data_IF_232969658235
#
_entry.id   IF_232969658235
#
_cell.length_a   1.000
_cell.length_b   1.000
_cell.length_c   1.000
_cell.angle_alpha   90.00
_cell.angle_beta   90.00
_cell.angle_gamma   90.00
#
_symmetry.space_group_name_H-M   'P 1'
#
loop_
_entity.id
_entity.type
_entity.pdbx_description
1 polymer ?
#
# COMPACT_ATOMS: atom_id res chain seq x y z
N UNK A 1 23.72 21.83 37.81
CA UNK A 1 22.12 21.13 36.79
C UNK A 1 22.73 22.15 35.65
N UNK A 2 23.07 21.22 34.62
CA UNK A 2 23.30 21.07 33.28
C UNK A 2 23.60 19.65 32.79
N UNK A 3 23.02 19.03 32.00
CA UNK A 3 23.98 17.81 31.08
C UNK A 3 24.41 18.60 29.75
N UNK A 4 25.54 18.24 30.05
CA UNK A 4 26.13 18.42 28.71
C UNK A 4 26.06 17.67 27.44
N UNK A 5 25.53 17.98 26.33
CA UNK A 5 25.96 16.90 25.30
C UNK A 5 26.58 17.38 24.03
N UNK A 6 28.08 17.54 24.22
CA UNK A 6 28.65 17.14 23.37
C UNK A 6 29.24 15.94 22.86
N UNK A 7 29.15 14.85 22.50
CA UNK A 7 30.20 14.59 21.34
C UNK A 7 29.21 13.26 20.49
N UNK A 8 28.87 13.23 19.64
CA UNK A 8 28.64 12.25 18.52
C UNK A 8 28.58 12.66 17.35
N UNK A 9 30.27 12.33 16.86
CA UNK A 9 30.38 12.27 15.37
C UNK A 9 31.33 10.89 15.30
N UNK A 10 30.13 10.18 15.32
CA UNK A 10 30.80 9.05 14.58
C UNK A 10 29.69 7.69 14.39
N UNK A 11 29.01 7.76 13.08
CA UNK A 11 28.41 6.85 12.72
C UNK A 11 28.32 6.91 11.26
N UNK A 12 29.54 6.15 10.53
CA UNK A 12 29.44 5.68 9.12
C UNK A 12 28.40 5.14 8.90
N UNK A 13 27.64 5.18 7.40
CA UNK A 13 26.83 4.25 6.62
C UNK A 13 26.68 2.81 6.77
N UNK A 14 25.93 2.38 6.96
CA UNK A 14 25.17 0.96 7.25
C UNK A 14 23.80 1.48 5.98
N UNK A 15 24.26 0.34 5.23
CA UNK A 15 23.54 0.26 4.10
C UNK A 15 22.42 -0.54 5.36
N UNK A 16 20.80 -0.38 4.88
CA UNK A 16 19.93 -1.32 5.24
C UNK A 16 19.73 -2.57 4.19
N UNK A 17 20.63 -3.54 4.85
CA UNK A 17 20.03 -4.88 4.07
C UNK A 17 18.54 -5.16 4.10
N UNK A 18 17.86 -5.31 3.03
CA UNK A 18 17.48 -6.21 2.76
C UNK A 18 17.03 -7.58 3.03
N UNK A 19 16.31 -7.83 4.09
CA UNK A 19 16.51 -9.72 4.52
C UNK A 19 15.58 -10.56 3.94
N UNK A 20 16.01 -11.34 3.04
CA UNK A 20 15.67 -12.50 2.48
C UNK A 20 14.84 -13.14 3.37
N UNK A 21 13.37 -14.01 3.25
CA UNK A 21 13.09 -14.79 3.65
C UNK A 21 12.44 -16.22 2.99
N UNK A 22 13.12 -17.15 2.68
CA UNK A 22 13.17 -18.64 2.27
C UNK A 22 11.39 -19.17 2.10
N UNK A 23 11.00 -19.89 0.82
CA UNK A 23 10.05 -20.10 0.60
C UNK A 23 9.29 -21.66 1.31
N UNK A 24 8.47 -22.05 1.57
CA UNK A 24 7.99 -23.38 1.56
C UNK A 24 6.38 -23.42 2.50
N UNK A 25 5.40 -24.13 1.50
CA UNK A 25 4.55 -24.49 2.33
C UNK A 25 3.11 -24.63 1.55
N UNK A 26 2.88 -25.89 1.51
CA UNK A 26 1.31 -26.43 0.19
C UNK A 26 0.16 -26.44 0.71
N UNK A 27 -0.56 -26.05 0.03
CA UNK A 27 -1.70 -26.93 -0.01
C UNK A 27 -2.73 -26.82 0.55
N UNK A 28 -4.12 -26.36 0.25
CA UNK A 28 -5.59 -27.43 -0.21
C UNK A 28 -6.85 -26.40 -1.42
N UNK A 29 -6.70 -27.00 -2.38
CA UNK A 29 -8.11 -26.57 -3.17
C UNK A 29 -9.24 -27.20 -2.71
N UNK A 30 -10.16 -26.16 -2.15
CA UNK A 30 -11.57 -26.90 -2.23
C UNK A 30 -12.68 -26.57 -3.14
N UNK A 31 -13.01 -27.09 -3.50
CA UNK A 31 -14.03 -27.23 -4.52
C UNK A 31 -15.26 -26.93 -4.11
N UNK A 32 -16.02 -26.09 -4.47
CA UNK A 32 -17.31 -25.48 -4.33
C UNK A 32 -17.67 -24.68 -5.88
N UNK A 33 -18.71 -25.76 -6.52
CA UNK A 33 -19.40 -24.71 -7.50
C UNK A 33 -20.43 -23.99 -6.97
N UNK A 34 -21.19 -22.93 -7.66
CA UNK A 34 -21.92 -22.08 -7.45
C UNK A 34 -22.40 -21.23 -8.53
N UNK A 35 -22.92 -21.70 -9.80
CA UNK A 35 -23.60 -21.06 -10.96
C UNK A 35 -24.44 -19.59 -9.82
N UNK A 36 -24.07 -18.96 -10.38
CA UNK A 36 -24.72 -17.80 -10.12
C UNK A 36 -24.08 -16.58 -9.41
N UNK A 37 -23.69 -15.83 -10.27
CA UNK A 37 -22.02 -14.63 -10.14
C UNK A 37 -22.28 -13.41 -11.00
N UNK A 38 -22.66 -13.60 -12.19
CA UNK A 38 -21.95 -12.58 -13.64
C UNK A 38 -22.79 -11.13 -13.60
N UNK A 39 -23.89 -10.92 -12.55
CA UNK A 39 -25.00 -9.70 -13.13
C UNK A 39 -24.47 -8.18 -12.32
N UNK A 40 -23.56 -8.37 -11.28
CA UNK A 40 -23.75 -7.17 -10.76
C UNK A 40 -21.84 -6.70 -9.97
N UNK A 41 -21.23 -7.73 -10.65
CA UNK A 41 -19.29 -7.65 -10.56
C UNK A 41 -18.91 -6.35 -11.33
N UNK A 42 -19.87 -5.41 -12.32
CA UNK A 42 -18.50 -4.78 -13.10
C UNK A 42 -19.41 -2.93 -12.51
N UNK A 43 -20.05 -2.63 -11.33
CA UNK A 43 -20.20 -1.55 -11.13
C UNK A 43 -19.68 -0.80 -10.21
N UNK A 44 -18.48 -0.81 -9.73
CA UNK A 44 -18.16 -0.52 -8.43
C UNK A 44 -16.60 -0.48 -8.08
N UNK A 45 -15.86 0.15 -9.13
CA UNK A 45 -14.68 0.82 -9.08
C UNK A 45 -13.80 1.22 -7.63
N UNK A 46 -14.75 1.61 -7.14
CA UNK A 46 -14.19 2.03 -5.65
C UNK A 46 -14.20 1.01 -4.57
N UNK A 47 -15.26 0.11 -4.89
CA UNK A 47 -15.30 -1.01 -4.05
C UNK A 47 -14.25 -1.87 -4.03
N UNK A 48 -13.79 -2.05 -5.43
CA UNK A 48 -12.93 -3.09 -5.96
C UNK A 48 -11.75 -2.77 -5.53
N UNK A 49 -11.18 -1.63 -5.57
CA UNK A 49 -10.24 -0.87 -4.77
C UNK A 49 -10.14 -1.04 -3.44
N UNK A 50 -11.31 -0.65 -2.62
CA UNK A 50 -11.51 -0.84 -1.26
C UNK A 50 -10.96 -2.00 -0.45
N UNK A 51 -11.27 -3.12 -1.24
CA UNK A 51 -11.07 -4.66 -1.25
C UNK A 51 -9.84 -4.76 -1.53
N UNK A 52 -9.34 -4.40 -2.39
CA UNK A 52 -7.86 -4.98 -2.61
C UNK A 52 -6.92 -4.19 -2.20
N UNK A 53 -7.32 -2.67 -1.07
CA UNK A 53 -6.51 -2.41 -0.22
C UNK A 53 -6.11 -2.76 1.00
N UNK A 54 -7.33 -3.59 1.46
CA UNK A 54 -7.68 -4.27 2.70
C UNK A 54 -6.83 -5.78 2.60
N UNK A 55 -7.17 -6.36 1.18
CA UNK A 55 -6.80 -8.03 1.10
C UNK A 55 -5.18 -8.04 0.59
N UNK A 56 -4.67 -7.33 -0.33
CA UNK A 56 -3.33 -7.49 -0.54
C UNK A 56 -2.63 -6.57 -0.17
N UNK A 57 -3.05 -5.18 0.55
CA UNK A 57 -1.98 -4.21 1.10
C UNK A 57 -2.30 -3.88 3.03
N UNK A 58 -3.20 -5.08 3.38
CA UNK A 58 -3.11 -4.91 4.69
C UNK A 58 -3.91 -3.75 5.47
N UNK A 59 -4.63 -2.95 4.44
CA UNK A 59 -4.48 -1.67 4.70
C UNK A 59 -6.44 -1.20 5.42
N UNK A 60 -6.41 -1.24 6.87
CA UNK A 60 -7.45 -0.61 7.65
C UNK A 60 -8.43 0.41 7.38
N UNK A 61 -9.63 0.25 7.42
CA UNK A 61 -10.57 1.02 7.14
C UNK A 61 -10.23 2.78 7.70
N UNK A 62 -9.71 2.43 9.02
CA UNK A 62 -8.45 3.55 9.87
C UNK A 62 -8.08 4.45 8.94
N UNK A 63 -6.87 3.39 8.08
CA UNK A 63 -5.65 3.90 6.93
C UNK A 63 -5.93 4.81 5.76
N UNK A 64 -7.16 3.98 5.12
CA UNK A 64 -8.05 4.69 4.08
C UNK A 64 -8.42 5.99 4.67
N UNK A 65 -9.22 6.13 5.95
CA UNK A 65 -9.69 7.07 6.26
C UNK A 65 -8.59 8.08 6.22
N UNK A 66 -7.78 8.14 7.31
CA UNK A 66 -6.38 8.72 7.78
C UNK A 66 -6.17 9.37 5.90
N UNK A 67 -5.94 8.39 5.03
CA UNK A 67 -5.14 8.63 3.54
C UNK A 67 -6.07 9.63 2.84
N UNK A 68 -7.31 9.64 3.15
CA UNK A 68 -8.48 10.11 2.24
C UNK A 68 -8.84 11.51 3.00
N UNK A 69 -9.20 11.86 4.11
CA UNK A 69 -8.78 13.22 4.65
C UNK A 69 -10.80 12.90 5.46
N UNK A 70 -10.86 11.48 4.90
CA UNK A 70 -12.51 11.78 5.38
C UNK A 70 -12.57 10.54 6.54
N UNK A 71 -13.97 10.47 7.20
CA UNK A 71 -14.52 9.41 8.52
C UNK A 71 -14.37 8.10 7.89
N UNK A 72 -14.01 6.79 8.77
CA UNK A 72 -13.92 5.52 8.44
C UNK A 72 -15.59 5.47 8.02
N UNK A 73 -16.33 5.64 8.24
CA UNK A 73 -18.04 5.53 8.29
C UNK A 73 -17.85 6.79 6.76
N UNK A 74 -17.87 7.43 6.05
CA UNK A 74 -17.60 7.77 5.09
C UNK A 74 -16.79 6.86 3.94
N UNK A 75 -16.17 5.83 4.27
CA UNK A 75 -15.22 5.11 3.60
C UNK A 75 -15.90 3.56 3.59
N UNK A 76 -16.75 3.48 4.45
CA UNK A 76 -17.96 2.03 4.45
C UNK A 76 -19.53 2.36 3.37
N UNK A 77 -19.29 3.75 3.28
CA UNK A 77 -20.33 4.11 2.62
C UNK A 77 -20.20 4.12 1.20
N UNK A 78 -18.63 4.35 0.85
CA UNK A 78 -18.33 4.06 -0.46
C UNK A 78 -18.27 2.62 -1.00
N UNK A 79 -17.51 1.87 0.42
CA UNK A 79 -17.81 0.10 -0.22
C UNK A 79 -19.31 0.01 -0.61
N UNK A 80 -20.33 0.33 0.29
CA UNK A 80 -21.29 -0.29 -0.21
C UNK A 80 -22.20 0.63 -1.03
N UNK A 81 -21.33 1.56 -1.90
CA UNK A 81 -22.12 2.35 -3.03
C UNK A 81 -23.26 3.15 -2.72
N UNK A 82 -23.27 3.66 -1.18
CA UNK A 82 -24.10 4.62 -0.65
C UNK A 82 -23.89 6.27 -0.70
N UNK A 83 -22.38 6.37 -1.48
CA UNK A 83 -21.96 7.16 -1.68
C UNK A 83 -20.46 7.17 -2.65
N UNK A 84 -20.43 7.90 -3.26
CA UNK A 84 -19.10 8.27 -3.85
C UNK A 84 -18.04 9.03 -3.57
N UNK A 85 -17.22 8.47 -3.55
CA UNK A 85 -16.00 9.67 -3.57
C UNK A 85 -15.50 10.63 -4.34
N UNK A 86 -15.60 11.96 -4.32
CA UNK A 86 -14.72 12.85 -5.29
C UNK A 86 -13.81 12.22 -6.23
N UNK A 87 -13.81 12.57 -7.95
CA UNK A 87 -12.95 12.27 -8.70
C UNK A 87 -11.36 12.15 -8.43
N UNK A 88 -11.24 13.30 -7.33
CA UNK A 88 -9.61 13.20 -7.24
C UNK A 88 -9.10 12.42 -6.41
N UNK A 89 -10.29 12.01 -5.24
CA UNK A 89 -10.48 10.83 -4.03
C UNK A 89 -10.15 9.52 -4.62
N UNK A 90 -10.97 9.44 -5.88
CA UNK A 90 -10.52 7.94 -6.58
C UNK A 90 -9.36 7.99 -7.36
N UNK A 91 -8.93 8.84 -7.98
CA UNK A 91 -7.32 8.85 -9.07
C UNK A 91 -6.51 8.53 -8.00
N UNK A 92 -6.50 9.17 -6.70
CA UNK A 92 -5.44 8.68 -5.71
C UNK A 92 -5.51 7.39 -5.02
N UNK A 93 -6.98 6.75 -5.12
CA UNK A 93 -7.15 5.60 -4.73
C UNK A 93 -6.49 4.87 -5.84
N UNK A 94 -7.08 4.71 -6.71
CA UNK A 94 -6.61 3.95 -7.79
C UNK A 94 -5.17 4.12 -7.78
N UNK A 95 -4.31 4.92 -7.76
CA UNK A 95 -2.53 4.87 -7.60
C UNK A 95 -2.44 4.11 -6.60
N UNK A 96 -2.94 4.34 -5.31
CA UNK A 96 -2.64 3.48 -3.98
C UNK A 96 -3.05 2.30 -4.28
N UNK A 97 -4.28 1.76 -5.29
CA UNK A 97 -4.21 0.53 -5.23
C UNK A 97 -3.67 -0.21 -6.33
N UNK A 98 -2.81 0.78 -7.30
CA UNK A 98 -1.58 -0.04 -8.07
C UNK A 98 -0.41 -0.42 -7.32
N UNK A 99 -0.06 0.61 -6.74
CA UNK A 99 1.32 0.69 -6.09
C UNK A 99 1.07 -0.83 -4.92
N UNK A 100 -0.39 -0.87 -4.21
CA UNK A 100 -0.07 -2.29 -3.57
C UNK A 100 -0.07 -3.18 -4.37
N UNK A 101 -0.73 -3.60 -5.11
CA UNK A 101 -0.66 -4.37 -6.14
C UNK A 101 0.27 -4.88 -6.71
N UNK A 102 1.21 -3.83 -6.98
CA UNK A 102 2.84 -4.36 -7.23
C UNK A 102 3.99 -4.41 -6.27
N UNK A 103 3.39 -4.12 -4.59
CA UNK A 103 3.78 -4.42 -3.84
C UNK A 103 3.79 -5.87 -3.13
N UNK A 104 2.66 -6.46 -3.49
CA UNK A 104 1.87 -7.57 -3.14
C UNK A 104 2.62 -8.95 -3.53
N UNK A 105 2.89 -8.44 -5.40
CA UNK A 105 4.46 -9.20 -5.77
C UNK A 105 5.41 -9.67 -5.26
N UNK A 106 5.88 -9.03 -3.95
CA UNK A 106 7.31 -9.26 -3.38
C UNK A 106 6.60 -9.49 -2.20
N UNK A 107 5.53 -8.83 -1.46
CA UNK A 107 5.41 -8.50 -0.08
C UNK A 107 4.58 -9.08 0.24
N UNK A 108 4.08 -9.58 1.64
CA UNK A 108 3.04 -10.29 2.38
C UNK A 108 2.32 -8.79 2.72
N UNK A 109 0.59 -8.55 3.77
CA UNK A 109 -0.06 -7.30 3.23
C UNK A 109 0.81 -6.83 4.05
N UNK A 110 0.71 -7.15 5.64
CA UNK A 110 1.61 -6.53 6.65
C UNK A 110 2.94 -5.80 6.16
N UNK A 111 4.18 -6.21 5.44
CA UNK A 111 4.60 -5.96 4.87
C UNK A 111 4.58 -4.63 4.29
N UNK A 112 3.85 -4.85 2.71
CA UNK A 112 3.25 -3.63 2.01
C UNK A 112 2.37 -2.30 3.22
N UNK A 113 2.29 -2.80 4.21
CA UNK A 113 1.67 -1.53 4.65
C UNK A 113 2.76 -1.35 5.20
N UNK A 114 3.61 -1.99 6.06
CA UNK A 114 5.03 -1.28 6.81
C UNK A 114 5.65 -0.47 5.68
N UNK A 115 5.49 -0.69 4.54
CA UNK A 115 6.66 -0.04 3.51
C UNK A 115 5.59 0.89 2.85
N UNK A 116 4.58 1.09 3.03
CA UNK A 116 3.39 1.93 2.62
C UNK A 116 3.86 3.27 3.58
N UNK A 117 3.92 3.43 4.73
CA UNK A 117 4.41 4.38 5.70
C UNK A 117 5.62 4.21 6.38
N UNK A 118 6.78 3.77 5.61
CA UNK A 118 8.12 3.58 6.32
C UNK A 118 8.54 5.12 5.21
N UNK A 119 9.49 5.48 5.87
CA UNK A 119 10.15 6.87 4.64
C UNK A 119 10.93 5.89 4.48
N UNK A 120 11.08 6.54 3.14
CA UNK A 120 12.50 5.77 2.64
C UNK A 120 13.56 6.82 1.70
N UNK A 121 14.92 6.00 1.53
CA UNK A 121 16.11 7.41 1.55
C UNK A 121 16.13 7.30 -0.32
N UNK A 122 15.40 5.94 -0.72
CA UNK A 122 15.07 6.06 -2.53
C UNK A 122 14.11 7.32 -2.54
N UNK A 123 13.28 7.76 -1.72
CA UNK A 123 12.01 8.67 -1.78
C UNK A 123 12.08 10.44 -1.25
N UNK A 124 13.92 10.39 -1.20
CA UNK A 124 14.14 11.38 -0.23
C UNK A 124 13.99 11.64 1.31
N UNK A 125 13.62 10.12 1.84
CA UNK A 125 12.80 10.41 3.49
C UNK A 125 11.55 10.78 3.55
N UNK A 126 10.73 11.03 2.23
CA UNK A 126 9.21 10.91 1.85
C UNK A 126 8.32 9.71 2.37
N UNK A 127 7.71 9.18 2.95
CA UNK A 127 6.54 7.89 3.14
C UNK A 127 5.95 7.92 1.79
N UNK A 128 5.86 6.51 0.98
CA UNK A 128 5.21 6.35 -0.03
C UNK A 128 3.50 6.59 0.11
N UNK A 129 2.89 6.57 1.31
CA UNK A 129 1.49 6.84 1.68
C UNK A 129 1.54 8.70 1.61
N UNK A 130 2.30 9.33 1.79
CA UNK A 130 1.81 10.83 1.37
C UNK A 130 2.48 11.39 -0.24
N UNK A 131 3.60 10.77 -0.54
CA UNK A 131 3.34 10.75 -1.86
C UNK A 131 2.33 10.73 -3.12
N UNK A 132 1.61 9.60 -2.83
CA UNK A 132 0.64 9.09 -3.47
C UNK A 132 -0.76 10.02 -3.00
N UNK A 133 -0.57 10.47 -1.89
CA UNK A 133 -1.98 11.36 -1.21
C UNK A 133 -1.78 12.88 -2.20
N UNK A 134 -0.55 13.04 -2.38
CA UNK A 134 -0.07 14.71 -2.64
C UNK A 134 -0.15 14.56 -4.29
N UNK A 135 -0.26 13.11 -5.50
CA UNK A 135 -0.70 13.06 -6.45
C UNK A 135 0.68 13.35 -7.10
N UNK A 136 2.02 12.41 -6.11
CA UNK A 136 3.47 12.08 -6.49
C UNK A 136 3.30 11.05 -6.97
N UNK A 137 2.25 10.33 -6.92
CA UNK A 137 2.75 8.74 -7.41
C UNK A 137 3.54 8.00 -8.45
N UNK A 138 4.15 8.90 -9.43
CA UNK A 138 5.39 8.45 -10.37
C UNK A 138 6.52 8.17 -9.50
N UNK A 139 6.71 9.15 -8.51
CA UNK A 139 7.91 8.85 -7.92
C UNK A 139 8.16 7.65 -7.34
N UNK A 140 6.86 7.12 -6.20
CA UNK A 140 6.79 5.50 -6.04
C UNK A 140 6.85 4.81 -7.15
N UNK A 141 6.03 4.96 -7.95
CA UNK A 141 6.13 3.94 -9.05
C UNK A 141 7.42 4.08 -10.20
N UNK A 142 8.24 4.70 -9.99
CA UNK A 142 9.79 4.76 -10.33
C UNK A 142 10.69 4.27 -9.69
N UNK A 143 10.47 4.04 -8.21
CA UNK A 143 11.21 3.21 -7.38
C UNK A 143 10.89 2.09 -7.53
N UNK A 144 9.79 1.63 -7.76
CA UNK A 144 9.19 -0.27 -7.86
C UNK A 144 9.76 -0.36 -9.13
N UNK A 145 9.71 0.15 -10.72
CA UNK A 145 10.68 -0.34 -11.58
C UNK A 145 11.93 -0.69 -11.83
N UNK A 146 12.78 0.39 -10.65
CA UNK A 146 13.62 -0.24 -10.04
C UNK A 146 14.00 -1.34 -9.87
N UNK A 147 12.99 -1.65 -8.44
CA UNK A 147 12.70 -3.26 -8.45
C UNK A 147 12.70 -4.45 -9.09
N UNK A 148 11.75 -3.82 -9.77
CA UNK A 148 11.23 -4.76 -10.96
C UNK A 148 12.89 -5.30 -11.75
N UNK A 149 13.38 -4.54 -12.32
CA UNK A 149 14.40 -4.64 -12.76
C UNK A 149 15.76 -5.10 -12.46
N UNK A 150 15.73 -4.93 -10.63
CA UNK A 150 16.89 -5.86 -10.47
C UNK A 150 16.50 -7.71 -9.67
N UNK A 151 14.80 -7.52 -10.14
CA UNK A 151 14.58 -8.72 -9.92
C UNK A 151 14.52 -10.14 -10.67
N UNK A 152 14.75 -9.18 -12.07
CA UNK A 152 14.83 -10.20 -13.23
C UNK A 152 16.08 -10.50 -14.31
N UNK A 153 17.59 -9.89 -13.14
CA UNK A 153 18.52 -10.62 -13.57
C UNK A 153 19.06 -11.64 -13.31
#
# INVERSE_FOLDING_TARGET
MDPGWQDARDIGGGVVAVALATREGKGQIAKRGGKQAVSQASARPVAQFLEHLQEAGGLKGTDIANFTGVSKATVSRWGSGKKSPHPRTRLIMSDLSYVVMRLGEYYGHEEVRAWLYARHPQLEGERAIDLIHDERAEEVIAVLDRLDADAYL
#
